data_IF_383206631096
#
_entry.id   IF_383206631096
#
_cell.length_a   1.000
_cell.length_b   1.000
_cell.length_c   1.000
_cell.angle_alpha   90.00
_cell.angle_beta   90.00
_cell.angle_gamma   90.00
#
_symmetry.space_group_name_H-M   'P 1'
#
loop_
_entity.id
_entity.type
_entity.pdbx_description
1 polymer ?
#
# COMPACT_ATOMS: atom_id res chain seq x y z
N UNK A 1 13.44 7.97 7.79
CA UNK A 1 11.99 8.39 8.29
C UNK A 1 11.95 9.99 8.33
N UNK A 2 12.54 10.22 7.13
CA UNK A 2 12.76 12.11 7.52
C UNK A 2 11.95 12.77 6.26
N UNK A 3 11.09 11.66 5.53
CA UNK A 3 10.07 12.15 4.36
C UNK A 3 8.81 12.22 5.00
N UNK A 4 8.55 11.56 6.48
CA UNK A 4 6.83 11.22 6.43
C UNK A 4 7.06 12.69 7.58
N UNK A 5 5.88 13.47 7.45
CA UNK A 5 5.61 14.78 8.62
C UNK A 5 4.89 14.27 9.67
N UNK A 6 4.71 13.24 10.01
CA UNK A 6 4.00 12.68 11.38
C UNK A 6 4.81 11.46 11.64
N UNK A 7 4.75 11.19 13.09
CA UNK A 7 5.40 9.92 13.95
C UNK A 7 4.15 8.81 13.73
N UNK A 8 4.61 7.90 13.27
CA UNK A 8 3.74 6.32 13.27
C UNK A 8 3.28 5.78 13.59
N UNK A 9 3.97 6.05 15.37
CA UNK A 9 3.32 6.13 16.56
C UNK A 9 1.88 7.05 16.96
N UNK A 10 2.08 8.41 16.57
CA UNK A 10 1.24 9.17 16.59
C UNK A 10 0.20 9.84 16.18
N UNK A 11 0.12 8.72 14.41
CA UNK A 11 -0.97 8.45 13.81
C UNK A 11 -1.74 7.59 14.25
N UNK A 12 -0.98 5.80 14.89
CA UNK A 12 -1.22 5.08 15.46
C UNK A 12 -2.41 5.29 16.47
N UNK A 13 -2.13 6.16 17.53
CA UNK A 13 -2.51 6.86 18.34
C UNK A 13 -3.87 7.43 18.08
N UNK A 14 -3.90 8.29 17.17
CA UNK A 14 -5.01 9.06 16.54
C UNK A 14 -6.22 8.15 15.64
N UNK A 15 -5.42 7.03 15.42
CA UNK A 15 -6.27 6.09 14.67
C UNK A 15 -6.95 5.71 15.82
N UNK A 16 -6.52 4.62 16.49
CA UNK A 16 -7.29 4.02 17.46
C UNK A 16 -6.29 4.39 19.16
N UNK A 17 -8.26 4.41 19.83
CA UNK A 17 -8.19 5.34 21.02
C UNK A 17 -9.74 5.17 22.02
N UNK A 18 -9.58 5.77 22.72
CA UNK A 18 -11.22 6.14 23.36
C UNK A 18 -12.30 6.19 22.37
N UNK A 19 -12.17 6.80 21.53
CA UNK A 19 -13.68 6.87 20.49
C UNK A 19 -13.50 6.00 19.15
N UNK A 20 -12.65 4.81 18.91
CA UNK A 20 -12.73 4.09 17.72
C UNK A 20 -11.55 3.14 18.30
N UNK A 21 -12.38 1.68 18.43
CA UNK A 21 -11.56 0.82 19.13
C UNK A 21 -11.59 -0.64 17.33
N UNK A 22 -10.57 -0.64 17.58
CA UNK A 22 -10.59 -2.30 16.30
C UNK A 22 -9.52 -3.60 17.42
N UNK A 23 -10.79 -4.34 17.71
CA UNK A 23 -10.21 -5.27 18.47
C UNK A 23 -9.31 -6.61 17.48
N UNK A 24 -9.53 -6.47 16.47
CA UNK A 24 -9.13 -7.26 15.34
C UNK A 24 -7.80 -6.50 14.67
N UNK A 25 -7.40 -5.75 14.98
CA UNK A 25 -6.89 -4.79 14.06
C UNK A 25 -6.81 -3.73 13.40
N UNK A 26 -6.01 -3.40 12.48
CA UNK A 26 -6.68 -2.57 11.13
C UNK A 26 -4.92 -2.61 10.38
N UNK A 27 -5.27 -1.91 9.02
CA UNK A 27 -4.14 -1.77 8.47
C UNK A 27 -4.20 -0.14 8.64
N UNK A 28 -3.07 0.49 8.86
CA UNK A 28 -2.79 1.99 8.45
C UNK A 28 -1.91 1.94 7.04
N UNK A 29 -2.29 2.76 6.75
CA UNK A 29 -1.47 3.21 5.30
C UNK A 29 -1.24 4.75 5.92
N UNK A 30 0.22 4.57 5.90
CA UNK A 30 0.66 5.87 6.07
C UNK A 30 1.19 7.45 4.62
N UNK A 31 0.63 6.93 4.14
CA UNK A 31 0.56 7.64 2.61
C UNK A 31 1.98 7.64 1.77
N UNK A 32 2.11 8.36 0.74
CA UNK A 32 3.27 8.16 -0.10
C UNK A 32 3.78 9.55 -0.21
N UNK A 33 5.10 9.50 -0.51
CA UNK A 33 6.03 10.72 -0.04
C UNK A 33 5.64 11.56 -1.65
N UNK A 34 5.31 10.43 -2.55
CA UNK A 34 4.99 11.56 -3.71
C UNK A 34 4.07 11.60 -4.73
N UNK A 35 3.06 12.09 -5.21
CA UNK A 35 1.96 12.24 -6.03
C UNK A 35 2.66 12.22 -7.91
N UNK A 36 2.30 10.80 -8.23
CA UNK A 36 2.99 11.00 -9.53
C UNK A 36 2.30 11.94 -10.41
N UNK A 37 3.44 13.66 -10.81
CA UNK A 37 2.72 14.43 -11.62
C UNK A 37 3.44 14.59 -12.38
N UNK A 38 4.45 13.96 -12.97
CA UNK A 38 5.01 13.69 -14.30
C UNK A 38 3.89 13.19 -15.40
N UNK A 39 4.03 14.09 -16.17
CA UNK A 39 3.12 13.99 -17.75
C UNK A 39 3.71 12.38 -18.18
N UNK A 40 2.78 11.62 -18.71
CA UNK A 40 3.01 10.26 -19.17
C UNK A 40 3.23 10.63 -20.82
N UNK A 41 2.01 11.17 -21.13
CA UNK A 41 1.71 11.39 -22.49
C UNK A 41 1.79 12.81 -23.02
N UNK A 42 1.28 13.91 -22.54
CA UNK A 42 1.11 14.98 -23.12
C UNK A 42 1.47 15.89 -22.30
N UNK A 43 2.19 17.09 -22.03
CA UNK A 43 2.62 17.81 -21.30
C UNK A 43 1.26 18.79 -20.94
N UNK A 44 0.92 18.38 -19.19
CA UNK A 44 -0.05 19.22 -18.48
C UNK A 44 -1.35 18.02 -18.17
N UNK A 45 -1.35 16.77 -18.93
CA UNK A 45 -2.14 15.92 -19.02
C UNK A 45 -1.73 14.85 -17.65
N UNK A 46 -0.74 15.43 -16.83
CA UNK A 46 -0.42 14.08 -15.55
C UNK A 46 -0.23 12.82 -16.15
N UNK A 47 -0.01 12.44 -14.75
CA UNK A 47 0.07 10.51 -14.69
C UNK A 47 -1.19 9.51 -14.51
N UNK A 48 -1.38 8.48 -15.58
CA UNK A 48 -2.55 7.49 -15.40
C UNK A 48 -1.80 6.55 -15.63
N UNK A 49 -2.39 4.95 -15.01
CA UNK A 49 -2.14 3.83 -15.48
C UNK A 49 -2.49 4.14 -16.75
N UNK A 50 -1.99 2.62 -17.66
CA UNK A 50 -1.93 2.09 -18.69
C UNK A 50 -2.53 0.35 -18.34
N UNK A 51 -3.13 -0.30 -19.23
CA UNK A 51 -3.72 -1.39 -19.15
C UNK A 51 -1.69 -2.63 -19.63
N UNK A 52 -1.87 -3.12 -18.74
CA UNK A 52 0.19 -3.93 -19.01
C UNK A 52 0.41 -3.26 -17.90
N UNK A 53 0.52 -2.21 -17.25
CA UNK A 53 1.46 -1.65 -16.56
C UNK A 53 1.86 -2.11 -15.48
N UNK A 54 3.24 -2.71 -15.05
CA UNK A 54 3.41 -3.29 -13.84
C UNK A 54 4.25 -2.20 -13.19
N UNK A 55 2.98 -2.12 -11.62
CA UNK A 55 3.60 -1.25 -10.39
C UNK A 55 4.11 -2.30 -9.33
N UNK A 56 5.25 -1.40 -9.41
CA UNK A 56 6.45 -2.36 -7.68
C UNK A 56 6.83 -1.88 -6.86
N UNK A 57 5.96 -2.03 -5.79
CA UNK A 57 6.71 -1.45 -4.56
C UNK A 57 7.46 -1.81 -3.94
N UNK A 58 9.12 -1.70 -3.59
CA UNK A 58 9.66 -2.08 -2.82
C UNK A 58 10.93 -1.86 -1.43
N UNK A 59 10.86 -2.51 -0.49
CA UNK A 59 11.23 -2.21 0.90
C UNK A 59 12.08 -3.26 1.39
N UNK A 60 13.21 -3.23 0.79
CA UNK A 60 14.12 -4.18 1.31
C UNK A 60 14.04 -4.80 2.46
N UNK A 61 13.53 -5.07 3.54
CA UNK A 61 12.98 -5.59 4.60
C UNK A 61 11.72 -6.03 4.39
N UNK A 62 10.87 -6.13 3.59
CA UNK A 62 9.61 -6.68 3.15
C UNK A 62 9.41 -7.57 2.02
N UNK A 63 10.24 -7.23 1.09
CA UNK A 63 10.21 -7.67 -0.48
C UNK A 63 9.67 -6.16 -1.04
N UNK A 64 8.93 -7.39 -2.25
CA UNK A 64 8.46 -6.32 -3.11
C UNK A 64 6.87 -6.60 -3.35
N UNK A 65 5.75 -5.78 -3.28
CA UNK A 65 4.51 -5.75 -3.76
C UNK A 65 4.34 -5.33 -5.24
N UNK A 66 4.14 -6.43 -5.92
CA UNK A 66 4.13 -6.31 -7.26
C UNK A 66 2.35 -6.42 -8.14
N UNK A 67 2.06 -5.52 -9.12
CA UNK A 67 0.68 -5.88 -9.54
C UNK A 67 0.99 -5.30 -10.95
N UNK A 68 0.12 -5.94 -11.87
CA UNK A 68 -0.15 -6.09 -13.20
C UNK A 68 -1.31 -5.06 -13.87
N UNK A 69 -1.49 -3.68 -13.60
CA UNK A 69 -2.68 -2.84 -14.03
C UNK A 69 -3.23 -3.62 -14.96
N UNK A 70 -5.04 -3.84 -14.96
CA UNK A 70 -6.04 -4.77 -15.93
C UNK A 70 -7.18 -3.83 -15.66
N UNK A 71 -8.17 -4.09 -16.09
CA UNK A 71 -9.44 -3.85 -16.22
C UNK A 71 -10.18 -4.57 -15.29
N UNK A 72 -10.67 -4.10 -13.60
CA UNK A 72 -11.31 -4.91 -13.19
C UNK A 72 -12.07 -6.10 -13.42
N UNK A 73 -13.06 -5.74 -14.12
CA UNK A 73 -13.97 -7.64 -14.75
C UNK A 73 -13.01 -8.39 -15.01
N UNK A 74 -12.03 -7.98 -15.52
CA UNK A 74 -10.59 -9.43 -15.74
C UNK A 74 -9.98 -9.89 -15.22
N UNK A 75 -9.73 -8.95 -14.09
CA UNK A 75 -9.13 -9.53 -13.10
C UNK A 75 -9.16 -10.87 -12.10
N UNK A 76 -8.60 -11.71 -11.62
CA UNK A 76 -9.31 -13.26 -11.12
C UNK A 76 -9.57 -12.74 -9.84
N UNK A 77 -10.58 -13.50 -8.99
CA UNK A 77 -10.85 -13.19 -7.63
C UNK A 77 -10.12 -13.43 -7.15
N UNK A 78 -10.32 -12.44 -5.85
CA UNK A 78 -9.25 -11.94 -4.87
C UNK A 78 -8.84 -13.55 -4.01
N UNK A 79 -8.12 -14.23 -4.17
CA UNK A 79 -7.59 -15.40 -3.18
C UNK A 79 -6.65 -14.94 -1.91
N UNK A 80 -5.87 -13.71 -2.13
CA UNK A 80 -4.85 -13.33 -1.06
C UNK A 80 -5.43 -12.04 -0.50
N UNK A 81 -6.04 -12.57 1.20
CA UNK A 81 -6.34 -11.42 2.05
C UNK A 81 -5.73 -11.10 3.18
N UNK A 82 -6.00 -10.53 4.37
CA UNK A 82 -5.20 -10.24 5.76
C UNK A 82 -4.58 -11.19 6.08
N UNK A 83 -5.36 -12.59 6.63
CA UNK A 83 -4.81 -13.83 6.98
C UNK A 83 -3.59 -14.02 6.31
N UNK A 84 -4.08 -14.28 5.00
CA UNK A 84 -2.69 -14.73 4.04
C UNK A 84 -1.21 -13.90 4.05
N UNK A 85 -1.60 -12.68 3.96
CA UNK A 85 -0.39 -11.39 4.16
C UNK A 85 0.31 -12.20 5.70
N UNK A 86 -0.49 -11.99 6.43
CA UNK A 86 -0.16 -12.20 8.36
C UNK A 86 0.61 -13.75 8.02
N UNK A 87 0.49 -14.68 7.75
CA UNK A 87 0.78 -16.23 7.53
C UNK A 87 2.21 -15.79 6.09
N UNK A 88 2.15 -15.32 5.50
CA UNK A 88 3.04 -14.62 4.79
C UNK A 88 4.27 -14.06 5.52
N UNK A 89 4.15 -12.84 6.07
CA UNK A 89 4.85 -12.12 6.59
C UNK A 89 5.57 -13.07 8.13
N UNK A 90 4.51 -14.31 9.02
CA UNK A 90 5.09 -15.26 9.63
C UNK A 90 6.04 -16.06 9.03
N UNK A 91 5.96 -16.59 8.52
CA UNK A 91 6.28 -17.67 7.61
C UNK A 91 8.05 -17.04 6.87
N UNK A 92 8.17 -15.59 6.78
CA UNK A 92 9.64 -15.29 6.54
C UNK A 92 10.03 -14.61 8.13
N UNK A 93 9.27 -14.91 9.03
CA UNK A 93 10.54 -13.97 10.45
C UNK A 93 10.06 -12.41 10.23
N UNK A 94 9.06 -11.85 9.56
CA UNK A 94 8.51 -10.43 10.03
C UNK A 94 7.88 -9.88 10.95
N UNK A 95 7.16 -10.86 11.33
CA UNK A 95 6.17 -10.60 12.74
C UNK A 95 5.94 -11.92 13.49
#
# INVERSE_FOLDING_TARGET
>A
MSQISRDPLDLVAQTCGAHHQYPDGFCLYLGTLFAPVQDRRAPGAGFTHEIGDEVRITEPRLGTLQNRVSLSPDCPAWSFGTSALMRNLAARGLI
#
